data_IF_338440251405
#
_entry.id   IF_338440251405
#
_cell.length_a   1.000
_cell.length_b   1.000
_cell.length_c   1.000
_cell.angle_alpha   90.00
_cell.angle_beta   90.00
_cell.angle_gamma   90.00
#
_symmetry.space_group_name_H-M   'P 1'
#
loop_
_entity.id
_entity.type
_entity.pdbx_description
1 polymer ?
#
# COMPACT_ATOMS: atom_id res chain seq x y z
N UNK A 1 -9.97 -34.70 -46.65
CA UNK A 1 -11.29 -34.23 -46.01
C UNK A 1 -11.22 -32.78 -44.79
N UNK A 2 -12.24 -32.25 -44.85
CA UNK A 2 -12.59 -31.02 -44.57
C UNK A 2 -12.82 -30.98 -42.87
N UNK A 3 -12.19 -30.61 -41.94
CA UNK A 3 -12.08 -30.50 -40.48
C UNK A 3 -12.56 -29.47 -39.98
N UNK A 4 -14.07 -29.42 -39.53
CA UNK A 4 -14.27 -28.26 -39.05
C UNK A 4 -14.87 -28.47 -37.52
N UNK A 5 -13.50 -27.62 -36.42
CA UNK A 5 -14.11 -27.13 -35.62
C UNK A 5 -15.06 -26.32 -35.17
N UNK A 6 -15.89 -26.82 -34.42
CA UNK A 6 -16.81 -25.74 -33.63
C UNK A 6 -16.48 -25.92 -32.08
N UNK A 7 -16.69 -23.96 -32.46
CA UNK A 7 -16.65 -23.91 -30.61
C UNK A 7 -18.41 -24.20 -30.23
N UNK A 8 -17.90 -25.14 -28.64
CA UNK A 8 -19.16 -26.29 -27.62
C UNK A 8 -19.78 -24.40 -27.10
N UNK A 9 -21.28 -24.25 -27.32
CA UNK A 9 -21.60 -23.11 -27.01
C UNK A 9 -22.13 -23.20 -25.40
N UNK A 10 -21.42 -24.48 -24.87
CA UNK A 10 -21.51 -24.80 -23.56
C UNK A 10 -20.53 -24.62 -22.78
N UNK A 11 -18.93 -24.51 -24.11
CA UNK A 11 -17.70 -24.18 -23.41
C UNK A 11 -17.67 -22.42 -22.81
N UNK A 12 -18.12 -22.28 -21.40
CA UNK A 12 -17.72 -21.25 -21.05
C UNK A 12 -16.06 -21.08 -21.13
N UNK A 13 -15.59 -19.68 -21.42
CA UNK A 13 -14.10 -19.51 -20.85
C UNK A 13 -14.10 -19.53 -19.42
N UNK A 14 -13.11 -20.37 -19.09
CA UNK A 14 -12.39 -19.96 -18.06
C UNK A 14 -12.02 -18.61 -17.50
N UNK A 15 -12.95 -18.07 -16.83
CA UNK A 15 -12.37 -16.49 -15.71
C UNK A 15 -11.33 -17.08 -14.69
N UNK A 16 -10.11 -15.98 -15.20
CA UNK A 16 -9.09 -16.04 -14.54
C UNK A 16 -8.73 -14.85 -13.92
N UNK A 17 -8.38 -15.26 -12.32
CA UNK A 17 -7.70 -14.04 -11.80
C UNK A 17 -6.11 -14.49 -11.13
N UNK A 18 -5.33 -13.40 -11.37
CA UNK A 18 -3.69 -13.71 -10.93
C UNK A 18 -3.11 -13.68 -9.48
N UNK A 19 -2.66 -14.19 -8.79
CA UNK A 19 -2.27 -14.19 -7.76
C UNK A 19 -0.40 -14.54 -7.93
N UNK A 20 0.06 -12.90 -7.08
CA UNK A 20 1.71 -12.99 -7.50
C UNK A 20 2.41 -12.55 -5.93
N UNK A 21 3.83 -12.66 -5.69
CA UNK A 21 4.48 -12.41 -4.57
C UNK A 21 4.63 -13.82 -3.32
N UNK A 22 4.54 -13.58 -2.29
CA UNK A 22 4.28 -13.86 -1.35
C UNK A 22 3.48 -15.31 -0.84
N UNK A 23 2.94 -16.05 -1.63
CA UNK A 23 2.22 -17.10 -1.49
C UNK A 23 2.91 -18.13 -1.42
N UNK A 24 2.31 -19.75 -1.45
CA UNK A 24 3.37 -21.18 -1.57
C UNK A 24 2.89 -20.96 -3.10
N UNK A 25 2.15 -20.63 -3.84
CA UNK A 25 1.62 -21.36 -5.07
C UNK A 25 1.40 -20.25 -5.99
N UNK A 26 2.05 -18.70 -6.28
CA UNK A 26 1.77 -18.14 -7.49
C UNK A 26 1.49 -18.74 -8.61
N UNK A 27 0.35 -18.00 -9.19
CA UNK A 27 -0.01 -18.43 -10.53
C UNK A 27 -1.21 -17.62 -10.90
N UNK A 28 -1.71 -18.23 -12.38
CA UNK A 28 -3.27 -18.01 -12.55
C UNK A 28 -3.84 -19.14 -11.51
N UNK A 29 -5.13 -18.66 -11.36
CA UNK A 29 -6.82 -19.55 -11.14
C UNK A 29 -7.64 -19.17 -11.19
N UNK A 30 -8.10 -20.36 -11.89
CA UNK A 30 -9.60 -20.04 -12.44
C UNK A 30 -10.70 -19.91 -11.45
N UNK A 31 -11.47 -18.93 -11.18
CA UNK A 31 -12.27 -18.60 -10.62
C UNK A 31 -13.24 -20.07 -10.45
N UNK A 32 -13.78 -20.81 -9.46
CA UNK A 32 -14.40 -21.90 -8.83
C UNK A 32 -15.79 -21.28 -8.93
N UNK A 33 -16.17 -20.27 -8.96
CA UNK A 33 -17.37 -19.92 -8.64
C UNK A 33 -17.85 -18.67 -8.22
N UNK A 34 -19.16 -18.54 -8.77
CA UNK A 34 -19.83 -16.51 -8.63
C UNK A 34 -19.62 -15.77 -7.52
N UNK A 35 -19.44 -16.85 -6.06
CA UNK A 35 -19.19 -15.79 -4.69
C UNK A 35 -17.86 -15.97 -4.35
N UNK A 36 -17.03 -16.33 -5.25
CA UNK A 36 -14.88 -16.67 -4.58
C UNK A 36 -14.59 -15.50 -4.50
N UNK A 37 -14.09 -15.11 -2.87
CA UNK A 37 -13.80 -14.24 -2.50
C UNK A 37 -11.74 -14.20 -2.52
N UNK A 38 -11.27 -13.23 -2.29
CA UNK A 38 -10.25 -13.08 -2.30
C UNK A 38 -9.30 -13.68 -1.28
N UNK A 39 -9.86 -14.22 0.00
CA UNK A 39 -9.34 -14.83 1.02
C UNK A 39 -9.37 -16.07 0.00
N UNK A 40 -10.11 -16.90 -0.58
CA UNK A 40 -10.61 -18.47 -0.49
C UNK A 40 -9.49 -18.69 -2.38
N UNK A 41 -8.84 -17.48 -2.56
CA UNK A 41 -7.69 -17.32 -3.69
C UNK A 41 -6.57 -17.50 -3.06
N UNK A 42 -6.21 -16.90 -1.89
CA UNK A 42 -5.02 -17.33 -0.95
C UNK A 42 -5.10 -18.07 -0.46
N UNK A 43 -6.07 -18.56 0.10
CA UNK A 43 -5.97 -20.37 0.35
C UNK A 43 -5.45 -21.30 -0.49
N UNK A 44 -6.33 -21.17 -1.57
CA UNK A 44 -5.87 -22.21 -2.56
C UNK A 44 -4.68 -21.98 -3.29
N UNK A 45 -4.15 -20.27 -3.28
CA UNK A 45 -2.83 -20.77 -3.67
C UNK A 45 -1.80 -21.31 -2.08
N UNK A 46 -1.99 -22.09 -1.79
CA UNK A 46 -1.58 -22.34 0.06
C UNK A 46 -1.23 -21.40 0.84
N UNK A 47 -1.76 -20.54 1.21
CA UNK A 47 -1.50 -19.62 1.78
C UNK A 47 -0.43 -18.34 1.89
N UNK A 48 -0.02 -17.61 3.17
CA UNK A 48 1.05 -16.52 2.70
C UNK A 48 1.98 -17.17 3.06
N UNK A 49 3.47 -16.84 2.59
CA UNK A 49 4.62 -17.48 3.18
C UNK A 49 4.93 -16.24 4.39
N UNK A 50 6.15 -17.24 5.44
CA UNK A 50 6.27 -16.57 6.36
C UNK A 50 6.87 -14.79 6.09
N UNK A 51 7.57 -14.74 4.94
CA UNK A 51 7.97 -13.26 4.62
C UNK A 51 7.02 -12.34 4.14
N UNK A 52 5.51 -12.60 3.96
CA UNK A 52 4.20 -11.85 3.68
C UNK A 52 4.26 -10.96 4.34
N UNK A 53 4.10 -9.66 3.60
CA UNK A 53 3.34 -8.72 4.72
C UNK A 53 1.90 -8.29 3.79
N UNK A 54 0.74 -8.45 4.45
CA UNK A 54 -0.13 -8.76 3.93
C UNK A 54 -0.73 -7.00 4.37
N UNK A 55 -0.39 -6.15 4.63
CA UNK A 55 -0.64 -4.88 5.10
C UNK A 55 -0.01 -3.89 3.92
N UNK A 56 1.32 -4.13 3.42
CA UNK A 56 1.46 -3.74 2.05
C UNK A 56 1.22 -4.19 0.25
N UNK A 57 -0.07 -5.62 0.92
CA UNK A 57 -0.18 -5.86 -0.15
C UNK A 57 -1.24 -5.25 -1.21
N UNK A 58 -1.51 -5.43 -2.34
CA UNK A 58 -2.14 -4.49 -3.64
C UNK A 58 -3.46 -5.63 -4.16
N UNK A 59 -4.39 -5.08 -4.41
CA UNK A 59 -5.62 -5.65 -5.17
C UNK A 59 -5.55 -4.64 -6.43
N UNK A 60 -5.80 -5.27 -7.39
CA UNK A 60 -5.47 -5.00 -9.15
C UNK A 60 -6.79 -5.02 -9.58
N UNK A 61 -7.87 -4.55 -10.12
CA UNK A 61 -8.65 -4.51 -11.05
C UNK A 61 -9.02 -3.33 -11.78
N UNK A 62 -9.46 -3.71 -13.56
CA UNK A 62 -9.36 -2.92 -14.40
C UNK A 62 -8.13 -2.18 -14.27
N UNK A 63 -6.93 -2.47 -14.12
CA UNK A 63 -5.82 -1.85 -14.21
C UNK A 63 -5.82 -0.35 -13.14
N UNK A 64 -6.80 -0.67 -11.83
CA UNK A 64 -6.87 0.09 -11.04
C UNK A 64 -6.36 -0.20 -9.84
N UNK A 65 -5.43 0.50 -8.55
CA UNK A 65 -5.08 -0.30 -7.29
C UNK A 65 -6.25 -0.28 -6.40
N UNK A 66 -7.14 -1.05 -5.99
CA UNK A 66 -8.31 -1.13 -5.00
C UNK A 66 -7.46 -1.08 -3.93
N UNK A 67 -7.90 -0.52 -2.69
CA UNK A 67 -7.05 0.44 -1.09
C UNK A 67 -7.87 -0.73 -0.44
N UNK A 68 -7.32 -2.39 0.07
CA UNK A 68 -7.93 -3.58 0.55
C UNK A 68 -7.35 -3.89 1.99
N UNK A 69 -8.10 -3.79 3.34
CA UNK A 69 -6.99 -4.08 4.25
C UNK A 69 -7.05 -5.70 4.25
N UNK A 70 -5.68 -6.34 3.95
CA UNK A 70 -5.35 -7.72 3.47
C UNK A 70 -5.65 -8.33 4.69
N UNK A 71 -4.95 -7.64 5.77
CA UNK A 71 -4.76 -7.85 7.45
C UNK A 71 -6.17 -8.47 7.88
N UNK A 72 -7.18 -7.80 7.63
CA UNK A 72 -8.66 -7.92 8.28
C UNK A 72 -9.24 -8.95 7.42
N UNK A 73 -9.04 -8.96 6.04
CA UNK A 73 -9.38 -10.00 4.95
C UNK A 73 -9.04 -10.84 5.56
N UNK A 74 -7.54 -11.41 5.84
CA UNK A 74 -7.31 -13.10 6.24
C UNK A 74 -7.21 -13.13 7.58
N UNK A 75 -7.96 -12.10 8.34
CA UNK A 75 -7.97 -12.65 10.04
C UNK A 75 -9.72 -13.24 9.84
N UNK A 76 -10.59 -12.40 9.12
CA UNK A 76 -12.00 -12.10 9.37
C UNK A 76 -12.78 -12.44 7.81
N UNK A 77 -12.61 -13.72 7.01
CA UNK A 77 -12.72 -13.99 5.76
C UNK A 77 -14.16 -13.89 5.83
N UNK A 78 -15.33 -14.41 6.85
CA UNK A 78 -16.77 -14.15 6.99
C UNK A 78 -16.83 -12.75 6.78
N UNK A 79 -15.62 -11.59 7.06
CA UNK A 79 -16.25 -10.45 6.89
C UNK A 79 -17.03 -9.49 5.74
N UNK A 80 -17.47 -8.82 5.59
CA UNK A 80 -17.77 -7.72 4.32
C UNK A 80 -16.76 -7.14 3.77
N UNK A 81 -15.58 -7.12 4.30
CA UNK A 81 -14.15 -6.57 3.87
C UNK A 81 -13.65 -7.61 3.00
N UNK A 82 -14.30 -8.90 3.08
CA UNK A 82 -13.73 -9.72 2.21
C UNK A 82 -14.23 -9.82 0.58
N UNK A 83 -13.45 -9.13 0.05
CA UNK A 83 -14.04 -8.52 -1.86
C UNK A 83 -13.86 -9.75 -2.39
N UNK A 84 -15.12 -10.04 -3.52
CA UNK A 84 -15.49 -10.74 -4.25
C UNK A 84 -14.69 -10.68 -5.59
N UNK A 85 -14.15 -11.91 -6.12
CA UNK A 85 -12.41 -11.74 -7.13
C UNK A 85 -14.05 -11.76 -8.54
N UNK A 86 -13.16 -11.08 -9.23
CA UNK A 86 -13.58 -11.33 -10.90
C UNK A 86 -12.66 -11.33 -11.28
N UNK A 87 -12.96 -11.69 -13.24
CA UNK A 87 -11.96 -12.25 -14.24
C UNK A 87 -11.31 -10.92 -14.58
N UNK A 88 -10.15 -11.22 -14.56
CA UNK A 88 -8.70 -10.10 -14.83
C UNK A 88 -8.16 -9.67 -13.33
N UNK A 89 -8.50 -9.93 -12.36
CA UNK A 89 -8.22 -8.97 -11.10
C UNK A 89 -6.78 -9.53 -10.79
N UNK A 90 -5.96 -9.26 -10.27
CA UNK A 90 -4.60 -9.41 -9.87
C UNK A 90 -4.66 -9.19 -8.03
N UNK A 91 -3.86 -9.66 -7.75
CA UNK A 91 -3.58 -9.76 -6.16
C UNK A 91 -1.85 -10.00 -6.03
N UNK A 92 -1.49 -8.97 -5.52
CA UNK A 92 -0.29 -8.66 -5.07
C UNK A 92 0.56 -8.89 -3.73
N UNK A 93 1.24 -10.01 -3.36
CA UNK A 93 1.25 -10.09 -1.66
C UNK A 93 3.19 -9.83 -1.57
N UNK A 94 3.15 -8.64 -0.87
CA UNK A 94 4.92 -8.25 -0.86
C UNK A 94 5.04 -8.95 0.28
N UNK A 95 6.43 -8.70 0.53
CA UNK A 95 7.54 -8.72 1.67
C UNK A 95 7.31 -8.15 2.31
N UNK A 96 7.73 -7.90 3.84
CA UNK A 96 8.68 -6.97 4.49
C UNK A 96 9.70 -6.25 3.74
N UNK A 97 10.01 -4.91 3.89
CA UNK A 97 11.49 -4.28 3.34
C UNK A 97 12.23 -4.60 4.88
N UNK A 98 11.89 -4.15 5.65
CA UNK A 98 12.50 -3.85 7.22
C UNK A 98 13.18 -2.34 7.35
N UNK A 99 12.79 -1.45 6.06
CA UNK A 99 13.16 -0.09 5.89
C UNK A 99 11.66 0.89 5.98
N UNK A 100 11.97 2.08 6.73
CA UNK A 100 11.20 2.86 6.71
C UNK A 100 12.05 4.51 6.04
N UNK A 101 11.58 4.73 4.75
CA UNK A 101 11.42 5.97 4.05
C UNK A 101 11.43 7.31 4.63
N UNK A 102 12.83 8.18 4.33
CA UNK A 102 12.39 9.32 5.04
C UNK A 102 13.17 10.33 4.11
N UNK A 103 11.72 11.35 3.61
CA UNK A 103 12.32 12.02 2.11
C UNK A 103 11.46 13.67 2.75
N UNK A 104 11.86 14.59 2.29
CA UNK A 104 11.54 15.97 2.23
C UNK A 104 12.62 16.82 2.93
N UNK A 105 11.94 17.89 4.11
CA UNK A 105 12.77 18.76 4.48
C UNK A 105 13.94 18.21 6.12
N UNK A 106 14.11 17.18 6.20
CA UNK A 106 15.07 16.70 6.67
C UNK A 106 17.07 17.00 6.41
N UNK A 107 17.81 16.72 7.56
CA UNK A 107 19.00 16.68 7.20
C UNK A 107 19.80 15.72 6.32
N UNK A 108 19.37 14.40 6.43
CA UNK A 108 19.68 13.68 6.09
C UNK A 108 18.24 12.34 5.63
N UNK A 109 18.10 12.80 4.35
CA UNK A 109 16.78 11.90 3.49
C UNK A 109 17.41 10.69 3.18
N UNK A 110 16.74 9.31 3.12
CA UNK A 110 17.15 8.49 3.16
C UNK A 110 16.07 6.87 3.82
N UNK A 111 16.93 6.23 3.54
CA UNK A 111 15.98 5.05 3.82
C UNK A 111 17.31 4.47 5.16
N UNK A 112 15.98 4.16 6.26
CA UNK A 112 16.33 3.88 7.41
C UNK A 112 15.87 2.44 8.09
N UNK A 113 16.56 1.68 8.90
CA UNK A 113 15.96 0.14 9.47
C UNK A 113 14.86 -0.01 9.67
N UNK A 114 13.70 -0.78 10.20
CA UNK A 114 12.49 -0.32 10.61
C UNK A 114 12.85 -1.16 12.08
N UNK A 115 12.32 -0.78 13.18
CA UNK A 115 12.48 -0.69 14.34
C UNK A 115 10.52 -0.91 15.15
N UNK A 116 10.59 -2.37 15.64
CA UNK A 116 8.68 -1.81 16.03
C UNK A 116 8.33 -0.97 16.42
N UNK A 117 8.92 -0.21 17.59
CA UNK A 117 8.44 0.55 18.71
C UNK A 117 8.90 1.98 18.23
N UNK A 118 9.47 2.01 17.15
CA UNK A 118 9.54 3.77 16.72
C UNK A 118 8.62 4.47 16.25
N UNK A 119 8.96 5.99 16.54
CA UNK A 119 7.76 6.96 16.31
C UNK A 119 8.04 7.72 14.89
N UNK A 120 7.51 8.53 14.67
CA UNK A 120 8.07 9.63 13.26
C UNK A 120 9.27 9.91 13.85
N UNK A 121 8.96 10.77 15.15
CA UNK A 121 9.84 11.63 15.32
C UNK A 121 11.45 10.75 15.96
N UNK A 122 11.23 9.58 16.19
CA UNK A 122 12.73 9.05 16.14
C UNK A 122 13.51 8.50 14.82
N UNK A 123 12.41 8.54 13.45
CA UNK A 123 13.23 8.11 12.27
C UNK A 123 13.31 9.71 12.37
N UNK A 124 12.77 10.79 11.86
CA UNK A 124 13.35 12.26 11.93
C UNK A 124 14.39 12.95 12.89
N UNK A 125 14.82 12.43 13.80
CA UNK A 125 15.74 11.89 14.75
C UNK A 125 17.55 11.31 14.08
N UNK A 126 16.70 10.06 13.69
CA UNK A 126 18.10 9.13 12.80
C UNK A 126 18.30 10.18 11.41
N UNK A 127 17.44 10.72 10.77
CA UNK A 127 17.77 11.85 9.61
C UNK A 127 18.43 12.85 9.88
N UNK A 128 19.09 13.13 10.78
CA UNK A 128 19.73 14.06 11.77
C UNK A 128 18.46 15.47 11.90
N UNK A 129 17.75 15.04 11.87
CA UNK A 129 16.52 16.11 12.33
C UNK A 129 15.86 17.02 11.12
N UNK A 130 14.98 17.69 11.66
CA UNK A 130 14.57 19.03 10.68
C UNK A 130 15.24 19.76 9.83
N UNK A 131 15.30 20.25 8.85
CA UNK A 131 16.21 21.45 8.45
C UNK A 131 15.45 22.75 8.71
N UNK A 132 16.49 23.80 8.18
CA UNK A 132 15.43 25.20 8.23
C UNK A 132 14.50 25.41 7.52
N UNK A 133 14.02 25.08 6.31
CA UNK A 133 12.99 24.91 5.43
C UNK A 133 11.69 24.11 5.64
N UNK A 134 11.56 23.20 7.23
CA UNK A 134 10.97 22.32 7.12
C UNK A 134 9.72 22.59 7.88
N UNK A 135 8.61 22.33 7.37
CA UNK A 135 7.09 22.60 8.46
C UNK A 135 6.98 21.43 8.86
N UNK A 136 6.74 21.67 10.02
CA UNK A 136 5.99 20.29 10.68
C UNK A 136 4.58 20.47 10.59
N UNK A 137 4.24 21.73 10.00
CA UNK A 137 2.63 21.47 9.82
C UNK A 137 2.29 20.50 8.44
N UNK A 138 2.92 20.68 7.38
CA UNK A 138 3.35 19.94 6.09
C UNK A 138 3.85 18.40 6.33
N UNK A 139 3.82 17.69 7.67
CA UNK A 139 4.56 16.57 7.78
C UNK A 139 3.16 15.71 7.17
N UNK A 140 3.65 14.33 7.13
CA UNK A 140 2.68 13.17 6.85
C UNK A 140 3.57 11.77 6.93
N UNK A 141 3.02 10.83 6.93
CA UNK A 141 3.23 9.74 6.83
C UNK A 141 2.22 8.68 5.58
N UNK A 142 2.77 8.36 4.64
CA UNK A 142 2.00 7.19 3.68
C UNK A 142 2.39 5.77 4.06
N UNK A 143 1.52 4.90 4.25
CA UNK A 143 2.02 4.20 5.09
C UNK A 143 1.71 2.80 4.04
N UNK A 144 2.60 1.55 4.20
CA UNK A 144 2.35 0.59 2.95
C UNK A 144 1.30 0.22 2.28
N UNK A 145 0.45 0.55 2.77
CA UNK A 145 -1.16 0.14 2.16
C UNK A 145 -1.59 1.33 1.32
N UNK A 146 -0.29 2.48 1.38
CA UNK A 146 -1.28 3.84 0.38
C UNK A 146 -1.90 4.77 0.80
N UNK A 147 -2.58 4.49 2.28
CA UNK A 147 -3.13 5.55 3.12
C UNK A 147 -1.93 6.51 3.53
N UNK A 148 -2.44 7.75 3.44
CA UNK A 148 -1.60 8.89 3.88
C UNK A 148 -2.30 9.60 4.97
N UNK A 149 -1.34 9.98 6.04
CA UNK A 149 -1.84 10.42 6.96
C UNK A 149 -1.00 11.26 7.74
N UNK A 150 -1.76 12.39 8.25
CA UNK A 150 -0.70 13.83 8.46
C UNK A 150 -0.72 13.54 10.52
N UNK A 151 0.84 13.60 10.10
CA UNK A 151 1.48 14.00 11.95
C UNK A 151 1.90 15.09 12.03
N UNK A 152 0.84 14.61 13.43
CA UNK A 152 0.40 15.97 14.92
C UNK A 152 1.15 15.48 15.81
N UNK A 153 2.10 16.34 15.43
CA UNK A 153 3.35 16.33 16.47
C UNK A 153 3.32 16.65 17.99
N UNK A 154 2.19 17.30 18.11
CA UNK A 154 1.76 17.85 20.09
C UNK A 154 0.53 16.65 20.34
N UNK A 155 -0.28 15.32 19.26
CA UNK A 155 -0.67 14.31 19.81
C UNK A 155 -0.29 13.58 19.03
N UNK A 156 -1.20 12.27 19.16
CA UNK A 156 -0.89 10.78 19.05
C UNK A 156 -0.16 10.63 17.24
N UNK A 157 0.98 10.56 17.43
CA UNK A 157 1.27 10.30 15.94
C UNK A 157 0.79 9.23 15.46
N UNK A 158 0.79 8.98 14.04
CA UNK A 158 0.13 7.88 13.40
C UNK A 158 1.30 6.58 13.98
N UNK A 159 1.50 5.60 13.74
CA UNK A 159 2.07 4.34 13.89
C UNK A 159 2.94 4.49 12.99
N UNK A 160 4.38 4.08 12.77
CA UNK A 160 5.34 3.82 11.72
C UNK A 160 5.21 2.47 11.71
N UNK A 161 4.98 1.64 10.11
CA UNK A 161 4.86 0.78 9.78
C UNK A 161 6.31 0.12 8.81
N UNK A 162 6.65 -1.18 9.28
CA UNK A 162 7.62 -1.50 7.66
C UNK A 162 7.05 -1.29 6.39
N UNK A 163 8.00 -0.58 5.61
CA UNK A 163 7.81 -0.23 4.73
C UNK A 163 6.91 1.46 4.20
N UNK A 164 6.63 2.09 5.26
CA UNK A 164 6.04 3.24 5.70
C UNK A 164 7.49 4.48 4.79
N UNK A 165 6.23 5.10 4.23
CA UNK A 165 7.42 6.55 3.56
C UNK A 165 6.57 7.90 5.11
N UNK A 166 7.97 8.42 5.18
CA UNK A 166 7.76 9.88 6.25
C UNK A 166 7.97 10.64 5.53
N UNK A 167 7.46 11.89 5.14
CA UNK A 167 7.62 13.23 4.47
C UNK A 167 7.34 14.26 5.22
N UNK A 168 8.48 15.14 4.87
CA UNK A 168 8.26 16.46 5.64
C UNK A 168 8.28 17.38 4.56
N UNK A 169 7.15 18.52 4.84
CA UNK A 169 7.31 19.43 3.71
C UNK A 169 7.61 20.82 4.31
N UNK A 170 8.01 21.06 3.11
CA UNK A 170 8.62 22.91 2.92
C UNK A 170 7.52 23.61 3.62
N UNK A 171 8.29 24.85 4.41
CA UNK A 171 7.55 25.53 4.77
C UNK A 171 7.28 26.81 3.50
N UNK A 172 5.53 27.14 3.51
CA UNK A 172 5.16 28.22 2.63
C UNK A 172 6.02 29.49 2.82
N UNK A 173 6.79 30.11 2.01
CA UNK A 173 7.35 31.30 1.69
C UNK A 173 6.18 32.12 1.59
N UNK A 174 5.91 33.06 2.68
CA UNK A 174 5.00 33.72 2.92
C UNK A 174 5.44 35.02 2.14
N UNK A 175 5.18 35.20 0.87
CA UNK A 175 5.14 36.86 0.66
C UNK A 175 5.22 37.77 1.48
N UNK A 176 6.49 38.22 1.94
CA UNK A 176 6.21 39.70 3.14
C UNK A 176 5.50 40.51 2.53
N UNK A 177 4.10 40.99 2.36
CA UNK A 177 3.43 42.06 2.08
C UNK A 177 3.84 43.13 2.46
N UNK A 178 4.61 43.72 1.52
CA UNK A 178 5.72 45.24 1.39
C UNK A 178 4.29 45.94 1.22
N UNK A 179 4.31 46.68 2.63
CA UNK A 179 3.29 47.85 2.42
C UNK A 179 3.81 48.93 1.83
N UNK A 180 5.08 49.41 1.32
CA UNK A 180 5.98 50.45 0.38
C UNK A 180 5.56 50.86 -0.67
N UNK A 181 4.22 49.79 -1.41
CA UNK A 181 3.93 49.66 -2.74
C UNK A 181 2.43 50.43 -3.14
N UNK A 182 2.55 51.17 -2.04
CA UNK A 182 0.68 51.66 -1.93
C UNK A 182 0.67 53.19 -1.62
N UNK A 183 2.24 53.85 -1.25
CA UNK A 183 2.11 55.14 -1.14
C UNK A 183 3.02 56.23 -2.79
N UNK A 184 1.97 56.52 -2.99
CA UNK A 184 2.52 57.39 -4.50
C UNK A 184 1.39 57.79 -4.73
#
# INVERSE_FOLDING_TARGET
DLITIRIDPLYSRQKKVTIKGYVYNPGDYVIAGPNERLSDIIERAGGLRPEAYPIASSFIRNNNKIMLSFEKIIRFPKSNSNFKILEGDSIIINAKTNLVFVSGEVNNPGNYQFFKNSNVNDYIKMAGGLNRDASKYATYIELPSGVSEIVRFLRFSPKVYDGSTIIIGRKEEVEKFSFTQYVT
#
